data_IF_686508725009
#
_entry.id   IF_686508725009
#
_cell.length_a   1.000
_cell.length_b   1.000
_cell.length_c   1.000
_cell.angle_alpha   90.00
_cell.angle_beta   90.00
_cell.angle_gamma   90.00
#
_symmetry.space_group_name_H-M   'P 1'
#
loop_
_entity.id
_entity.type
_entity.pdbx_description
1 polymer ?
#
# COMPACT_ATOMS: atom_id res chain seq x y z
N UNK A 1 3.54 -5.48 28.48
CA UNK A 1 4.84 -5.49 27.11
C UNK A 1 3.72 -5.61 26.09
N UNK A 2 3.26 -4.80 25.26
CA UNK A 2 2.60 -5.71 24.01
C UNK A 2 3.55 -4.89 22.56
N UNK A 3 3.61 -6.27 21.92
CA UNK A 3 4.75 -6.78 21.20
C UNK A 3 3.62 -6.33 19.74
N UNK A 4 4.19 -5.36 18.92
CA UNK A 4 3.39 -4.97 17.69
C UNK A 4 4.18 -5.95 16.83
N UNK A 5 3.57 -6.38 16.01
CA UNK A 5 3.96 -7.18 14.73
C UNK A 5 3.47 -6.22 13.50
N UNK A 6 4.87 -6.23 12.46
CA UNK A 6 4.59 -5.42 11.94
C UNK A 6 5.74 -4.32 10.95
N UNK A 7 6.19 -4.66 9.39
CA UNK A 7 7.28 -3.41 9.17
C UNK A 7 6.64 -2.04 9.54
N UNK A 8 6.89 -0.79 10.21
CA UNK A 8 6.10 -0.04 10.33
C UNK A 8 5.88 1.44 9.52
N UNK A 9 6.80 0.95 8.40
CA UNK A 9 6.69 1.70 7.61
C UNK A 9 4.97 1.33 6.65
N UNK A 10 4.89 0.06 6.79
CA UNK A 10 3.79 -0.34 6.02
C UNK A 10 2.44 -0.64 7.33
N UNK A 11 2.20 -0.16 8.04
CA UNK A 11 1.28 -0.06 9.22
C UNK A 11 0.11 0.76 8.65
N UNK A 12 -0.97 0.33 9.05
CA UNK A 12 -2.46 1.34 8.60
C UNK A 12 -2.80 1.86 9.42
N UNK A 13 -3.20 3.12 9.53
CA UNK A 13 -3.58 4.52 9.82
C UNK A 13 -4.32 3.72 11.91
N UNK A 14 -5.35 2.92 11.45
CA UNK A 14 -6.14 2.16 12.50
C UNK A 14 -4.74 1.13 13.37
N UNK A 15 -3.63 0.87 13.38
CA UNK A 15 -2.75 -0.24 13.99
C UNK A 15 -2.61 0.03 15.14
N UNK A 16 -3.28 1.08 16.00
CA UNK A 16 -3.39 1.61 17.43
C UNK A 16 -4.80 0.92 18.13
N UNK A 17 -6.18 1.04 16.90
CA UNK A 17 -7.29 0.65 17.40
C UNK A 17 -7.35 -1.56 17.43
N UNK A 18 -7.00 -1.71 18.65
CA UNK A 18 -7.41 -2.87 18.94
C UNK A 18 -8.45 -4.08 18.53
N UNK A 19 -9.05 -3.53 18.29
CA UNK A 19 -10.66 -4.21 17.21
C UNK A 19 -9.95 -4.16 15.63
N UNK A 20 -9.63 -3.32 15.26
CA UNK A 20 -9.01 -2.73 13.61
C UNK A 20 -7.85 -3.11 13.21
N UNK A 21 -6.28 -3.17 14.44
CA UNK A 21 -5.58 -3.38 13.86
C UNK A 21 -5.06 -5.00 13.36
N UNK A 22 -5.80 -6.01 13.06
CA UNK A 22 -5.69 -7.27 12.42
C UNK A 22 -6.73 -7.87 11.34
N UNK A 23 -7.46 -6.59 11.02
CA UNK A 23 -8.63 -6.96 10.11
C UNK A 23 -7.91 -7.29 8.61
N UNK A 24 -8.66 -7.90 7.40
CA UNK A 24 -8.11 -7.87 5.99
C UNK A 24 -7.93 -6.45 5.12
N UNK A 25 -8.15 -5.02 6.18
CA UNK A 25 -8.03 -4.17 5.58
C UNK A 25 -6.55 -3.56 5.86
N UNK A 26 -5.89 -4.01 7.08
CA UNK A 26 -4.70 -3.79 7.33
C UNK A 26 -3.64 -4.29 6.19
N UNK A 27 -3.81 -5.11 5.90
CA UNK A 27 -3.02 -6.00 4.27
C UNK A 27 -3.10 -5.50 3.07
N UNK A 28 -4.48 -4.59 3.25
CA UNK A 28 -5.22 -4.33 1.73
C UNK A 28 -4.40 -2.72 1.81
N UNK A 29 -3.70 -1.71 3.25
CA UNK A 29 -3.18 -0.69 3.03
C UNK A 29 -1.80 -1.11 2.86
N UNK A 30 -1.22 -2.09 3.48
CA UNK A 30 0.23 -2.89 3.50
C UNK A 30 0.52 -2.57 1.66
N UNK A 31 -0.53 -3.06 1.01
CA UNK A 31 -0.48 -3.35 -0.06
C UNK A 31 -0.57 -2.39 -1.02
N UNK A 32 -1.43 -1.25 -1.11
CA UNK A 32 -1.15 0.49 -1.41
C UNK A 32 0.24 0.96 -1.27
N UNK A 33 0.62 0.26 -0.19
CA UNK A 33 2.02 1.41 0.01
C UNK A 33 3.16 0.75 -0.86
N UNK A 34 2.95 -0.64 -1.08
CA UNK A 34 3.81 -1.34 -2.22
C UNK A 34 3.55 -1.19 -3.25
N UNK A 35 2.26 -1.05 -3.52
CA UNK A 35 2.02 -0.40 -5.01
C UNK A 35 2.24 0.87 -5.44
N UNK A 36 2.35 1.81 -4.52
CA UNK A 36 3.11 3.20 -4.53
C UNK A 36 4.12 3.17 -4.88
N UNK A 37 4.95 2.35 -4.27
CA UNK A 37 6.89 2.06 -4.18
C UNK A 37 7.55 1.30 -5.87
N UNK A 38 6.27 0.47 -5.89
CA UNK A 38 6.74 -0.19 -7.44
C UNK A 38 6.23 0.72 -8.62
N UNK A 39 4.91 1.56 -8.60
CA UNK A 39 4.69 1.95 -9.45
C UNK A 39 5.26 3.50 -9.46
N UNK A 40 6.03 4.01 -9.00
CA UNK A 40 6.84 5.18 -9.08
C UNK A 40 8.34 5.04 -8.76
N UNK A 41 8.77 3.73 -8.87
CA UNK A 41 10.13 3.10 -9.55
C UNK A 41 10.45 3.78 -8.22
N UNK A 42 10.30 3.82 -6.87
CA UNK A 42 10.89 3.82 -5.49
C UNK A 42 12.05 2.78 -5.22
N UNK A 43 12.82 3.11 -5.13
CA UNK A 43 13.81 2.47 -4.21
C UNK A 43 14.46 2.44 -3.19
N UNK A 44 14.18 1.70 -1.91
CA UNK A 44 14.30 1.80 -0.46
C UNK A 44 13.69 2.82 0.27
N UNK A 45 12.93 1.90 1.17
CA UNK A 45 12.60 2.17 2.56
C UNK A 45 12.04 4.05 2.52
N UNK A 46 10.48 4.17 2.39
CA UNK A 46 9.89 5.50 2.26
C UNK A 46 10.70 6.57 3.09
N UNK A 47 11.44 7.36 2.34
CA UNK A 47 12.30 8.53 2.71
C UNK A 47 11.33 9.10 4.29
N UNK A 48 12.43 8.81 5.18
CA UNK A 48 11.78 9.44 6.48
C UNK A 48 11.86 8.87 7.69
N UNK A 49 11.03 7.44 7.61
CA UNK A 49 10.85 6.75 8.31
C UNK A 49 11.97 5.96 8.68
N UNK A 50 11.72 6.00 10.24
CA UNK A 50 12.91 5.11 11.41
C UNK A 50 12.17 3.90 11.45
N UNK A 51 12.41 3.09 11.14
CA UNK A 51 12.01 2.11 10.64
C UNK A 51 12.65 0.92 12.37
N UNK A 52 13.11 1.64 13.50
CA UNK A 52 13.54 1.10 14.28
C UNK A 52 12.05 0.98 15.90
N UNK A 53 11.15 1.96 15.56
CA UNK A 53 10.09 2.31 16.47
C UNK A 53 8.96 2.41 15.50
N UNK A 54 7.82 2.24 16.74
CA UNK A 54 6.25 2.80 16.20
C UNK A 54 5.84 3.86 15.88
N UNK A 55 6.20 4.87 14.96
CA UNK A 55 5.44 5.95 14.64
C UNK A 55 4.69 6.49 15.57
N UNK A 56 4.71 7.75 16.19
CA UNK A 56 3.20 8.21 16.84
C UNK A 56 2.57 8.40 15.53
N UNK A 57 0.72 8.61 16.35
CA UNK A 57 0.12 8.20 15.17
C UNK A 57 -0.04 10.19 14.46
N UNK A 58 0.47 11.09 14.99
CA UNK A 58 1.07 12.59 14.34
C UNK A 58 2.13 12.29 13.31
N UNK A 59 3.17 11.47 13.60
CA UNK A 59 4.32 11.02 12.95
C UNK A 59 3.59 9.57 11.64
N UNK A 60 2.98 9.17 11.90
CA UNK A 60 2.60 8.30 10.97
C UNK A 60 1.10 9.04 9.62
N UNK A 61 0.55 10.26 10.51
CA UNK A 61 -0.22 11.16 9.69
C UNK A 61 0.53 11.88 8.61
N UNK A 62 1.83 12.35 9.08
CA UNK A 62 2.67 13.29 8.82
C UNK A 62 3.51 12.96 7.80
N UNK A 63 3.66 11.74 7.99
CA UNK A 63 4.11 10.84 6.51
C UNK A 63 3.49 10.44 5.32
N UNK A 64 2.27 10.14 6.06
CA UNK A 64 0.79 10.18 4.61
C UNK A 64 0.71 11.46 4.00
N UNK A 65 0.64 12.03 4.87
CA UNK A 65 0.00 13.35 4.32
C UNK A 65 1.40 14.21 3.53
N UNK A 66 2.85 14.22 4.04
CA UNK A 66 3.56 14.84 3.37
C UNK A 66 4.44 13.86 2.48
N UNK A 67 4.36 12.49 2.63
CA UNK A 67 5.40 12.01 1.73
C UNK A 67 3.92 10.87 0.50
N UNK A 68 3.49 9.94 1.42
CA UNK A 68 2.30 8.50 0.44
C UNK A 68 1.44 9.93 -0.44
N UNK A 69 1.24 10.71 0.05
CA UNK A 69 0.00 11.22 -0.73
C UNK A 69 0.32 11.97 -1.62
N UNK A 70 1.72 12.49 -2.18
CA UNK A 70 2.28 13.35 -3.13
C UNK A 70 3.09 11.79 -4.34
N UNK A 71 3.73 10.95 -3.79
CA UNK A 71 4.62 9.90 -4.12
C UNK A 71 2.64 9.43 -5.19
N UNK A 72 1.65 9.39 -4.48
CA UNK A 72 0.52 8.70 -5.19
C UNK A 72 0.62 9.90 -6.34
N UNK A 73 0.60 10.85 -6.24
CA UNK A 73 0.65 12.29 -7.45
C UNK A 73 1.22 11.76 -8.54
N UNK A 74 2.40 11.45 -7.83
CA UNK A 74 3.91 10.91 -9.58
C UNK A 74 3.42 9.74 -9.86
N UNK A 75 2.53 8.70 -9.11
CA UNK A 75 2.11 7.54 -9.89
C UNK A 75 1.39 7.33 -11.44
N UNK A 76 1.29 6.93 -12.25
CA UNK A 76 1.04 6.73 -13.52
C UNK A 76 -0.72 6.74 -13.68
N UNK A 77 -0.88 7.62 -14.65
CA UNK A 77 -2.67 8.15 -13.80
C UNK A 77 -3.41 7.08 -13.80
N UNK A 78 -3.46 5.80 -14.57
CA UNK A 78 -3.85 5.08 -14.87
C UNK A 78 -4.02 4.31 -13.65
N UNK A 79 -3.01 4.35 -12.54
CA UNK A 79 -2.88 3.27 -11.83
C UNK A 79 -3.75 4.49 -10.55
N UNK A 80 -4.21 5.51 -10.12
CA UNK A 80 -4.98 6.38 -9.42
C UNK A 80 -5.38 6.22 -8.67
N UNK A 81 -6.43 5.51 -9.31
CA UNK A 81 -8.18 5.19 -8.69
C UNK A 81 -7.71 3.85 -8.01
N UNK A 82 -6.66 2.66 -8.49
CA UNK A 82 -6.55 1.63 -7.39
C UNK A 82 -5.59 2.15 -6.16
N UNK A 83 -4.92 3.15 -6.65
CA UNK A 83 -4.10 3.58 -5.37
C UNK A 83 -4.98 4.04 -4.27
N UNK A 84 -6.16 5.05 -4.40
CA UNK A 84 -6.99 5.79 -3.74
C UNK A 84 -8.07 4.84 -2.96
N UNK A 85 -8.43 3.61 -3.58
CA UNK A 85 -8.91 2.62 -3.20
C UNK A 85 -8.56 1.92 -2.17
N UNK A 86 -6.88 1.64 -2.35
CA UNK A 86 -6.35 0.73 -1.54
C UNK A 86 -5.62 1.26 -0.25
N UNK A 87 -5.79 3.09 -0.63
CA UNK A 87 -4.92 3.99 0.68
C UNK A 87 -6.06 4.65 1.30
N UNK A 88 -7.35 4.51 1.33
CA UNK A 88 -8.10 4.76 2.01
C UNK A 88 -8.36 4.83 3.57
N UNK A 89 -8.26 5.93 4.38
CA UNK A 89 -7.82 6.42 6.13
C UNK A 89 -8.87 5.25 6.51
N UNK A 90 -9.91 5.30 6.66
CA UNK A 90 -11.05 4.27 7.30
C UNK A 90 -10.77 2.95 6.75
N UNK A 91 -10.82 2.04 7.86
CA UNK A 91 -10.32 0.45 7.02
C UNK A 91 -11.97 -0.53 6.49
N UNK A 92 -13.27 0.47 6.74
CA UNK A 92 -14.60 0.15 6.49
C UNK A 92 -14.89 0.82 4.75
N UNK A 93 -14.05 1.49 4.51
CA UNK A 93 -14.41 2.37 3.16
C UNK A 93 -13.06 1.72 1.77
N UNK A 94 -12.12 1.03 3.14
CA UNK A 94 -10.75 0.62 2.05
C UNK A 94 -11.51 -0.42 1.20
N UNK A 95 -11.12 -0.63 -0.21
CA UNK A 95 -10.75 -1.85 -1.41
C UNK A 95 -10.65 -3.14 -0.68
N UNK A 96 -11.59 -4.04 -0.42
CA UNK A 96 -11.31 -5.50 -0.34
C UNK A 96 -9.98 -5.95 -1.24
N UNK A 97 -9.96 -7.18 -1.35
CA UNK A 97 -8.93 -7.87 -2.05
C UNK A 97 -9.62 -8.24 -2.94
N UNK A 98 -10.97 -8.23 -3.02
CA UNK A 98 -12.12 -8.89 -4.35
C UNK A 98 -12.17 -7.58 -4.95
N UNK A 99 -12.36 -6.64 -4.50
CA UNK A 99 -12.31 -4.90 -5.13
C UNK A 99 -11.18 -4.55 -6.07
N UNK A 100 -10.02 -4.65 -5.56
CA UNK A 100 -8.52 -4.39 -6.43
C UNK A 100 -8.28 -5.80 -7.29
N UNK A 101 -8.64 -7.05 -7.05
CA UNK A 101 -8.52 -8.30 -8.03
C UNK A 101 -9.68 -7.84 -9.24
N UNK A 102 -10.64 -7.67 -9.07
CA UNK A 102 -11.51 -6.73 -10.24
C UNK A 102 -11.00 -5.77 -11.01
N UNK A 103 -11.00 -4.85 -10.47
CA UNK A 103 -10.39 -3.72 -11.16
C UNK A 103 -9.14 -3.84 -11.69
N UNK A 104 -8.38 -4.97 -11.52
CA UNK A 104 -6.88 -5.40 -12.02
C UNK A 104 -7.15 -6.20 -13.09
N UNK A 105 -7.90 -6.80 -13.14
CA UNK A 105 -8.91 -7.76 -14.18
C UNK A 105 -9.22 -6.67 -15.64
N UNK A 106 -10.12 -5.88 -15.43
CA UNK A 106 -10.46 -5.28 -15.94
C UNK A 106 -9.91 -4.42 -16.43
N UNK A 107 -8.63 -3.46 -15.89
CA UNK A 107 -7.71 -2.59 -16.32
C UNK A 107 -6.10 -2.99 -16.43
N UNK A 108 -5.94 -3.62 -16.13
CA UNK A 108 -4.30 -4.01 -16.00
C UNK A 108 -3.99 -4.83 -17.15
N UNK A 109 -5.33 -5.64 -17.54
CA UNK A 109 -5.31 -6.85 -18.00
C UNK A 109 -5.16 -6.28 -19.81
N UNK A 110 -6.01 -4.97 -19.81
CA UNK A 110 -6.09 -4.43 -21.10
C UNK A 110 -5.01 -3.48 -21.76
N UNK A 111 -3.82 -3.27 -20.95
CA UNK A 111 -3.12 -2.65 -21.04
C UNK A 111 -1.65 -3.54 -21.38
N UNK A 112 -1.57 -4.57 -20.59
CA UNK A 112 -0.64 -5.47 -21.00
C UNK A 112 -1.33 -6.64 -21.51
N UNK A 113 -0.98 -6.42 -22.86
CA UNK A 113 -1.27 -7.50 -24.18
C UNK A 113 -1.12 -9.27 -23.69
N UNK A 114 -2.11 -9.87 -23.11
CA UNK A 114 -1.82 -11.57 -22.52
C UNK A 114 -0.94 -11.94 -22.30
N UNK A 115 -0.55 -12.28 -20.41
CA UNK A 115 0.12 -13.29 -20.46
C UNK A 115 -0.22 -13.50 -18.99
N UNK A 116 -1.20 -13.95 -18.48
CA UNK A 116 -1.37 -14.47 -17.08
C UNK A 116 -1.07 -15.87 -17.35
N UNK A 117 -0.03 -16.04 -17.37
CA UNK A 117 0.95 -17.05 -16.65
C UNK A 117 2.53 -17.18 -16.86
N UNK A 118 3.51 -16.30 -17.01
CA UNK A 118 4.69 -16.47 -16.81
C UNK A 118 5.17 -16.41 -15.50
N UNK A 119 5.47 -17.17 -15.12
CA UNK A 119 6.38 -17.54 -14.06
C UNK A 119 7.38 -16.72 -13.89
N UNK A 120 7.59 -15.34 -12.90
CA UNK A 120 8.70 -14.64 -12.96
C UNK A 120 9.69 -15.51 -12.98
N UNK A 121 10.89 -15.71 -13.99
CA UNK A 121 11.51 -16.59 -14.08
C UNK A 121 12.71 -15.75 -14.88
N UNK A 122 12.71 -14.30 -14.79
CA UNK A 122 13.33 -13.08 -14.81
C UNK A 122 14.06 -12.45 -13.47
N UNK A 123 14.01 -12.70 -12.65
CA UNK A 123 14.74 -13.03 -11.27
C UNK A 123 16.13 -13.23 -11.25
N UNK A 124 17.01 -13.72 -12.32
CA UNK A 124 18.07 -14.06 -11.47
C UNK A 124 19.18 -13.29 -10.99
N UNK A 125 20.01 -13.26 -10.14
CA UNK A 125 20.79 -12.32 -9.45
C UNK A 125 21.99 -11.75 -10.22
#
# INVERSE_FOLDING_TARGET
>A
MRTYAGSSVYMAPEFREQELAYTNAVDMWSFGVIAVEYLTHLGTRLDGWDAKLAPTKSQHQGWVDGVLRKRMADAPKEFRHLLLGLLYEKPEDRWTAIDCEQWLWENASANTGSSRKRRVSSLQE
#
